data_IF_566449428907
#
_entry.id   IF_566449428907
#
_cell.length_a   1.000
_cell.length_b   1.000
_cell.length_c   1.000
_cell.angle_alpha   90.00
_cell.angle_beta   90.00
_cell.angle_gamma   90.00
#
_symmetry.space_group_name_H-M   'P 1'
#
loop_
_entity.id
_entity.type
_entity.pdbx_description
1 polymer ?
#
# COMPACT_ATOMS: atom_id res chain seq x y z
N UNK A 1 -1.85 6.45 -24.68
CA UNK A 1 -2.36 7.27 -24.57
C UNK A 1 -3.66 6.25 -24.10
N UNK A 2 -4.17 6.96 -22.49
CA UNK A 2 -5.28 6.36 -22.30
C UNK A 2 -6.63 6.71 -23.18
N UNK A 3 -7.30 6.34 -23.68
CA UNK A 3 -8.00 7.12 -24.63
C UNK A 3 -9.59 7.18 -24.11
N UNK A 4 -9.87 8.20 -23.28
CA UNK A 4 -11.34 8.63 -22.69
C UNK A 4 -12.60 8.41 -23.15
N UNK A 5 -12.80 7.78 -24.42
CA UNK A 5 -13.64 7.58 -25.19
C UNK A 5 -15.45 7.67 -24.43
N UNK A 6 -15.51 7.39 -23.43
CA UNK A 6 -16.54 7.68 -22.74
C UNK A 6 -17.18 8.77 -21.76
N UNK A 7 -18.16 9.05 -21.39
CA UNK A 7 -18.53 10.41 -20.93
C UNK A 7 -18.24 9.86 -19.40
N UNK A 8 -18.65 8.93 -19.11
CA UNK A 8 -17.88 8.27 -17.61
C UNK A 8 -16.67 8.30 -17.52
N UNK A 9 -15.87 8.05 -18.31
CA UNK A 9 -14.74 8.15 -18.40
C UNK A 9 -14.22 9.45 -18.22
N UNK A 10 -14.59 10.05 -18.90
CA UNK A 10 -14.31 11.63 -18.81
C UNK A 10 -14.31 12.39 -17.62
N UNK A 11 -15.63 11.90 -17.19
CA UNK A 11 -16.19 12.55 -15.45
C UNK A 11 -15.11 12.18 -14.31
N UNK A 12 -14.85 10.69 -14.47
CA UNK A 12 -14.29 10.12 -13.50
C UNK A 12 -12.79 10.62 -13.58
N UNK A 13 -11.86 10.64 -14.68
CA UNK A 13 -10.24 11.75 -15.15
C UNK A 13 -10.90 13.03 -14.40
N UNK A 14 -11.59 14.01 -14.58
CA UNK A 14 -12.04 14.63 -14.02
C UNK A 14 -12.03 15.03 -12.33
N UNK A 15 -12.81 13.82 -12.02
CA UNK A 15 -12.46 13.34 -10.25
C UNK A 15 -10.99 13.56 -9.61
N UNK A 16 -10.12 12.65 -10.36
CA UNK A 16 -8.86 12.44 -10.54
C UNK A 16 -7.59 13.60 -10.15
N UNK A 17 -8.56 14.45 -11.28
CA UNK A 17 -7.18 15.55 -11.30
C UNK A 17 -7.79 16.54 -10.22
N UNK A 18 -9.13 16.78 -9.82
CA UNK A 18 -9.75 17.54 -8.62
C UNK A 18 -8.96 17.23 -7.33
N UNK A 19 -9.31 15.67 -7.32
CA UNK A 19 -8.15 14.98 -6.00
C UNK A 19 -7.15 15.34 -6.28
N UNK A 20 -6.18 15.65 -7.09
CA UNK A 20 -5.11 15.45 -7.31
C UNK A 20 -4.68 16.85 -6.91
N UNK A 21 -5.44 18.13 -7.09
CA UNK A 21 -5.10 19.82 -7.04
C UNK A 21 -5.64 19.79 -5.16
N UNK A 22 -6.47 19.36 -4.90
CA UNK A 22 -7.10 19.55 -3.49
C UNK A 22 -5.94 19.17 -2.72
N UNK A 23 -5.04 17.77 -3.06
CA UNK A 23 -3.88 17.22 -2.33
C UNK A 23 -2.84 18.10 -2.33
N UNK A 24 -2.75 18.24 -3.57
CA UNK A 24 -1.52 19.18 -3.35
C UNK A 24 -1.49 20.59 -3.00
N UNK A 25 -2.55 21.50 -2.75
CA UNK A 25 -2.62 22.71 -3.00
C UNK A 25 -2.73 22.77 -0.95
N UNK A 26 -3.55 21.60 -0.79
CA UNK A 26 -4.52 22.07 0.73
C UNK A 26 -3.92 20.98 1.64
N UNK A 27 -3.89 19.89 0.86
CA UNK A 27 -3.78 18.62 2.46
C UNK A 27 -2.56 18.14 2.67
N UNK A 28 -1.55 18.07 1.50
CA UNK A 28 0.00 17.42 1.69
C UNK A 28 0.77 18.67 2.31
N UNK A 29 0.64 19.46 2.45
CA UNK A 29 1.35 20.62 3.74
C UNK A 29 1.38 19.91 4.67
N UNK A 30 -0.47 20.17 5.10
CA UNK A 30 -1.00 19.88 6.66
C UNK A 30 -0.59 18.28 6.99
N UNK A 31 -0.56 17.25 5.79
CA UNK A 31 0.33 16.11 6.11
C UNK A 31 1.38 16.08 6.83
N UNK A 32 2.22 17.11 5.77
CA UNK A 32 3.66 16.79 6.11
C UNK A 32 3.83 17.49 7.13
N UNK A 33 3.13 18.67 7.52
CA UNK A 33 3.39 19.10 9.46
C UNK A 33 3.31 18.31 10.34
N UNK A 34 2.21 17.67 10.41
CA UNK A 34 1.99 16.60 11.82
C UNK A 34 2.96 15.55 11.69
N UNK A 35 2.85 14.91 10.16
CA UNK A 35 4.57 13.89 10.40
C UNK A 35 5.66 14.47 10.83
N UNK A 36 6.20 15.85 10.58
CA UNK A 36 7.13 16.14 11.12
C UNK A 36 7.57 16.82 12.29
N UNK A 37 6.32 17.16 12.69
CA UNK A 37 6.06 17.66 14.36
C UNK A 37 6.24 16.37 14.94
N UNK A 38 5.15 15.32 14.89
CA UNK A 38 5.03 14.32 15.54
C UNK A 38 6.38 13.63 15.35
N UNK A 39 7.46 13.31 14.82
CA UNK A 39 8.90 12.81 14.57
C UNK A 39 9.95 13.46 15.38
N UNK A 40 9.75 14.85 15.00
CA UNK A 40 10.45 15.48 15.74
C UNK A 40 10.05 15.76 17.50
N UNK A 41 9.17 15.88 17.74
CA UNK A 41 8.26 15.52 19.12
C UNK A 41 9.00 14.14 19.90
N UNK A 42 9.23 13.40 19.20
CA UNK A 42 9.37 11.74 19.15
C UNK A 42 7.72 11.10 19.68
N UNK A 43 6.64 11.68 18.96
CA UNK A 43 5.66 11.06 18.75
C UNK A 43 4.95 9.95 17.83
N UNK A 44 6.23 10.03 17.13
CA UNK A 44 5.94 9.12 15.95
C UNK A 44 7.28 8.91 15.28
N UNK A 45 7.67 6.75 15.77
CA UNK A 45 8.88 6.74 15.20
C UNK A 45 9.12 5.32 14.38
N UNK A 46 9.35 4.40 14.27
CA UNK A 46 8.96 2.58 13.75
C UNK A 46 8.66 1.81 14.46
N UNK A 47 9.15 2.42 15.98
CA UNK A 47 8.78 1.50 17.05
C UNK A 47 7.22 2.03 17.49
N UNK A 48 7.03 3.15 17.17
CA UNK A 48 5.65 3.78 18.15
C UNK A 48 4.69 2.72 17.33
N UNK A 49 5.20 3.08 15.73
CA UNK A 49 4.08 3.00 14.61
C UNK A 49 3.94 1.26 14.46
N UNK A 50 4.88 0.39 14.52
CA UNK A 50 5.09 -1.02 14.38
C UNK A 50 4.24 -1.65 15.67
N UNK A 51 4.32 -0.84 16.91
CA UNK A 51 3.92 -1.30 18.28
C UNK A 51 2.30 -1.21 17.95
N UNK A 52 1.81 0.20 17.43
CA UNK A 52 0.46 0.40 17.44
C UNK A 52 -0.07 0.03 16.17
N UNK A 53 0.41 -0.91 15.47
CA UNK A 53 0.17 -1.61 14.01
C UNK A 53 0.09 -3.10 14.96
N UNK A 54 1.04 -3.30 15.83
CA UNK A 54 1.02 -5.02 16.33
C UNK A 54 -0.29 -4.90 16.84
N UNK A 55 -1.01 -3.72 17.81
CA UNK A 55 -1.89 -3.93 19.19
C UNK A 55 -3.09 -3.87 17.91
N UNK A 56 -3.73 -2.78 17.04
CA UNK A 56 -4.57 -2.23 16.67
C UNK A 56 -5.08 -2.43 15.28
N UNK A 57 -4.17 -3.64 14.76
CA UNK A 57 -4.42 -3.88 13.38
C UNK A 57 -3.91 -5.25 12.80
N UNK A 58 -4.99 -5.94 11.76
CA UNK A 58 -4.21 -6.84 11.49
C UNK A 58 -3.16 -7.62 10.74
N UNK A 59 -2.35 -6.42 10.64
CA UNK A 59 -0.94 -6.74 10.15
C UNK A 59 0.22 -6.87 11.11
N UNK A 60 -0.38 -7.09 12.50
CA UNK A 60 0.36 -7.51 13.44
C UNK A 60 -0.28 -8.93 13.60
N UNK A 61 -0.99 -9.60 13.07
CA UNK A 61 -1.44 -10.95 13.65
C UNK A 61 -0.59 -12.23 12.63
N UNK A 62 -0.50 -13.10 13.04
CA UNK A 62 0.49 -14.09 12.34
C UNK A 62 -0.44 -15.03 11.61
N UNK A 63 -0.48 -15.00 10.27
CA UNK A 63 -1.47 -15.40 9.52
C UNK A 63 -0.69 -16.93 9.35
N UNK A 64 -1.13 -17.80 8.66
CA UNK A 64 -1.06 -19.01 8.13
C UNK A 64 -1.20 -19.24 6.82
N UNK A 65 -0.32 -19.77 6.21
CA UNK A 65 -0.23 -19.66 4.86
C UNK A 65 -0.21 -21.53 4.73
N UNK A 66 -0.56 -21.60 4.21
CA UNK A 66 -0.36 -23.00 3.24
C UNK A 66 0.35 -23.47 1.80
N UNK A 67 1.68 -24.02 2.29
CA UNK A 67 2.20 -23.85 1.00
C UNK A 67 3.00 -25.23 0.76
N UNK A 68 2.29 -25.74 -0.49
CA UNK A 68 1.96 -27.17 -1.10
C UNK A 68 1.90 -28.24 0.33
N UNK A 69 2.70 -29.14 0.99
CA UNK A 69 2.78 -29.78 2.49
C UNK A 69 3.12 -28.91 3.66
N UNK A 70 3.52 -27.53 3.83
CA UNK A 70 3.84 -26.94 4.75
C UNK A 70 2.81 -25.96 5.10
N UNK A 71 2.41 -25.85 6.26
CA UNK A 71 2.09 -24.40 6.93
C UNK A 71 2.82 -23.64 7.25
N UNK A 72 3.05 -22.51 6.78
CA UNK A 72 3.97 -21.35 7.20
C UNK A 72 3.21 -20.13 7.79
N UNK A 73 3.67 -20.08 9.03
CA UNK A 73 3.28 -18.65 9.61
C UNK A 73 4.14 -17.19 9.24
N UNK A 74 3.54 -16.09 9.03
CA UNK A 74 4.38 -15.19 8.71
C UNK A 74 3.53 -13.90 9.23
N UNK A 75 3.95 -12.94 9.38
CA UNK A 75 3.41 -11.77 9.81
C UNK A 75 4.01 -10.09 9.03
N UNK A 76 3.27 -9.67 8.59
CA UNK A 76 3.20 -8.45 7.36
C UNK A 76 4.02 -7.65 8.08
N UNK A 77 4.06 -7.19 9.65
CA UNK A 77 4.90 -6.30 10.71
C UNK A 77 6.72 -6.61 9.68
N UNK A 78 7.09 -8.00 9.95
CA UNK A 78 8.57 -8.11 9.40
C UNK A 78 8.91 -7.80 7.79
N UNK A 79 8.09 -7.68 6.95
CA UNK A 79 7.68 -7.50 5.48
C UNK A 79 8.03 -5.79 5.92
N UNK A 80 6.99 -5.00 6.32
CA UNK A 80 7.14 -3.38 6.17
C UNK A 80 8.00 -2.96 7.21
N UNK A 81 8.31 -3.36 8.04
CA UNK A 81 9.43 -2.69 9.13
C UNK A 81 10.69 -2.01 8.11
N UNK A 82 11.61 -3.01 7.51
CA UNK A 82 12.48 -2.50 6.33
C UNK A 82 12.46 -0.87 5.97
N UNK A 83 11.13 -1.02 5.57
CA UNK A 83 11.39 0.19 4.76
C UNK A 83 10.72 1.52 5.27
N UNK A 84 10.40 1.05 6.55
CA UNK A 84 10.08 2.36 7.41
C UNK A 84 10.69 2.85 8.59
N UNK A 85 11.85 1.46 9.13
CA UNK A 85 13.24 1.94 9.46
C UNK A 85 13.60 2.43 8.76
N UNK A 86 13.71 2.66 7.53
CA UNK A 86 15.19 3.19 6.61
C UNK A 86 14.23 4.72 6.84
N UNK A 87 12.90 5.07 6.45
CA UNK A 87 12.57 5.98 5.95
C UNK A 87 12.56 7.06 7.52
N UNK A 88 12.06 6.63 8.97
CA UNK A 88 12.54 7.24 10.09
C UNK A 88 14.14 7.38 10.01
N UNK A 89 14.82 6.86 9.82
CA UNK A 89 16.70 6.79 10.32
C UNK A 89 16.80 8.55 9.13
N UNK A 90 16.29 8.58 7.85
CA UNK A 90 16.36 9.15 6.71
C UNK A 90 15.85 10.30 7.19
N UNK A 91 14.91 10.63 7.91
CA UNK A 91 14.04 11.85 8.71
C UNK A 91 14.88 11.98 9.57
N UNK A 92 14.88 11.82 11.05
CA UNK A 92 16.42 11.87 11.59
C UNK A 92 17.36 12.36 11.09
N UNK A 93 18.29 12.02 10.10
CA UNK A 93 19.68 12.56 9.48
C UNK A 93 19.02 14.09 8.84
N UNK A 94 17.93 14.18 7.64
CA UNK A 94 16.99 15.56 7.49
C UNK A 94 17.17 16.66 8.52
N UNK A 95 16.63 16.26 10.09
CA UNK A 95 16.39 16.74 10.60
C UNK A 95 18.11 17.40 11.45
N UNK A 96 18.60 16.94 11.32
CA UNK A 96 20.15 17.22 12.10
C UNK A 96 20.92 17.89 10.81
N UNK A 97 20.68 17.67 9.48
CA UNK A 97 21.54 18.48 8.98
C UNK A 97 20.69 19.25 7.46
N UNK A 98 20.73 20.17 7.49
CA UNK A 98 19.67 21.46 6.92
C UNK A 98 19.84 21.39 5.56
N UNK A 99 21.10 20.97 4.56
CA UNK A 99 20.99 20.61 3.36
C UNK A 99 21.13 19.29 3.25
N UNK A 100 20.82 18.27 4.02
CA UNK A 100 20.21 17.09 3.61
C UNK A 100 19.28 16.68 2.58
N UNK A 101 19.32 16.13 1.77
CA UNK A 101 17.95 15.81 1.16
C UNK A 101 18.35 14.14 1.33
N UNK A 102 16.79 13.62 2.34
CA UNK A 102 16.59 12.30 2.43
C UNK A 102 16.77 11.12 1.17
N UNK A 103 17.18 10.22 1.49
CA UNK A 103 17.38 9.08 0.08
C UNK A 103 15.74 8.60 0.57
N UNK A 104 15.18 8.08 -0.27
CA UNK A 104 13.42 7.74 -0.31
C UNK A 104 13.20 6.40 -1.06
N UNK A 105 14.14 6.12 -2.00
CA UNK A 105 14.52 5.37 -3.17
C UNK A 105 13.88 3.88 -2.34
N UNK A 106 14.81 2.92 -1.32
CA UNK A 106 14.65 2.19 -0.47
C UNK A 106 13.09 1.84 0.01
N UNK A 107 12.81 2.97 0.99
CA UNK A 107 11.43 3.20 1.73
C UNK A 107 10.24 3.04 0.45
N UNK A 108 10.46 3.83 -0.46
CA UNK A 108 9.14 3.60 -1.61
C UNK A 108 9.40 2.84 -2.04
N UNK A 109 10.24 2.11 -2.68
CA UNK A 109 10.16 1.20 -3.50
C UNK A 109 9.86 -0.58 -2.59
N UNK A 110 9.99 -0.19 -1.65
CA UNK A 110 9.86 -1.64 -0.98
C UNK A 110 8.26 -1.79 -0.24
N UNK A 111 7.89 0.17 0.08
CA UNK A 111 6.50 -0.21 0.58
C UNK A 111 5.58 -0.30 -0.67
N UNK A 112 5.49 0.40 -1.56
CA UNK A 112 4.70 0.57 -2.64
C UNK A 112 4.51 -1.47 -2.90
N UNK A 113 5.37 -1.89 -3.02
CA UNK A 113 5.25 -3.17 -3.60
C UNK A 113 4.83 -4.40 -2.34
N UNK A 114 5.12 -3.79 -1.04
CA UNK A 114 4.41 -4.71 0.11
C UNK A 114 2.51 -4.09 0.29
N UNK A 115 2.77 -2.92 0.06
CA UNK A 115 1.44 -2.48 -0.62
C UNK A 115 0.57 -3.07 -1.20
N UNK A 116 0.89 -3.57 -2.43
CA UNK A 116 0.43 -4.42 -3.05
C UNK A 116 -0.04 -5.48 -2.50
N UNK A 117 1.23 -6.26 -1.82
CA UNK A 117 1.17 -7.45 -1.52
C UNK A 117 0.07 -7.91 0.13
N UNK A 118 -0.42 -6.42 0.77
CA UNK A 118 -1.10 -6.40 1.64
C UNK A 118 -2.61 -6.73 0.78
N UNK A 119 -2.96 -5.89 0.03
CA UNK A 119 -3.98 -5.92 -0.77
C UNK A 119 -4.49 -7.35 -1.62
N UNK A 120 -3.52 -8.48 -2.23
CA UNK A 120 -3.76 -9.31 -2.74
C UNK A 120 -3.83 -10.34 -1.21
N UNK A 121 -3.43 -10.18 -0.38
CA UNK A 121 -3.98 -10.75 1.27
C UNK A 121 -4.84 -10.61 1.62
N UNK A 122 -5.41 -9.59 1.49
CA UNK A 122 -6.60 -9.73 2.21
C UNK A 122 -7.87 -9.48 1.06
N UNK A 123 -7.73 -9.19 -0.39
CA UNK A 123 -8.36 -10.42 -1.42
C UNK A 123 -8.47 -11.89 -0.89
N UNK A 124 -7.80 -12.77 -0.54
CA UNK A 124 -7.24 -14.29 -0.44
C UNK A 124 -8.31 -14.03 1.20
N UNK A 125 -8.24 -13.56 2.00
CA UNK A 125 -8.74 -13.41 3.21
C UNK A 125 -10.90 -13.59 3.29
N UNK A 126 -10.82 -12.86 2.08
CA UNK A 126 -11.97 -12.07 1.67
C UNK A 126 -12.76 -13.17 1.16
N UNK A 127 -11.94 -14.43 0.49
CA UNK A 127 -12.01 -15.47 -1.06
C UNK A 127 -12.55 -14.71 -1.68
N UNK A 128 -11.92 -13.96 -2.36
CA UNK A 128 -11.58 -12.96 -3.54
C UNK A 128 -10.61 -13.20 -4.72
N UNK A 129 -10.57 -14.51 -5.69
CA UNK A 129 -9.56 -14.60 -6.35
C UNK A 129 -8.50 -14.05 -7.08
N UNK A 130 -7.23 -14.00 -6.91
CA UNK A 130 -6.24 -13.52 -7.02
C UNK A 130 -5.29 -13.19 -8.30
N UNK A 131 -5.79 -14.54 -9.17
CA UNK A 131 -5.68 -15.02 -10.47
C UNK A 131 -6.92 -15.22 -11.50
N UNK A 132 -6.31 -15.66 -12.79
CA UNK A 132 -7.53 -16.23 -13.74
C UNK A 132 -6.36 -17.58 -14.66
N UNK A 133 -7.56 -17.91 -14.84
CA UNK A 133 -6.94 -19.14 -15.86
C UNK A 133 -6.80 -18.95 -17.10
N UNK A 134 -5.61 -19.02 -18.16
CA UNK A 134 -5.43 -18.97 -18.98
C UNK A 134 -4.81 -19.77 -19.95
N UNK A 135 -5.10 -20.38 -21.36
CA UNK A 135 -4.29 -21.06 -22.20
C UNK A 135 -2.86 -20.74 -22.58
N UNK A 136 -1.64 -21.04 -22.51
CA UNK A 136 -0.52 -21.17 -23.03
C UNK A 136 -0.51 -21.48 -24.50
N UNK A 137 -0.04 -20.62 -25.30
CA UNK A 137 0.41 -21.22 -26.43
C UNK A 137 0.49 -22.83 -27.10
N UNK A 138 0.35 -24.14 -26.38
CA UNK A 138 0.21 -25.10 -26.58
C UNK A 138 -1.25 -25.81 -25.82
N UNK A 139 -2.03 -24.81 -25.35
CA UNK A 139 -3.32 -24.88 -25.36
C UNK A 139 -3.60 -25.83 -23.65
N UNK A 140 -2.08 -25.41 -23.04
CA UNK A 140 -2.23 -26.04 -21.16
C UNK A 140 -2.86 -24.73 -21.14
N UNK A 141 -3.81 -25.15 -19.45
CA UNK A 141 -4.32 -24.40 -18.44
C UNK A 141 -3.48 -23.76 -17.69
N UNK A 142 -3.13 -22.82 -17.78
CA UNK A 142 -2.09 -21.57 -16.43
C UNK A 142 -2.75 -20.45 -16.01
N UNK A 143 -1.98 -20.57 -14.46
CA UNK A 143 -2.50 -19.75 -13.33
C UNK A 143 -1.58 -18.62 -13.92
N UNK A 144 -2.52 -17.42 -14.06
CA UNK A 144 -2.10 -15.63 -13.65
C UNK A 144 -2.35 -14.97 -12.82
N UNK A 145 -1.50 -14.43 -11.98
CA UNK A 145 -1.98 -13.67 -11.50
C UNK A 145 -2.51 -12.14 -11.98
N UNK A 146 -3.68 -12.06 -11.28
CA UNK A 146 -4.47 -10.19 -11.78
C UNK A 146 -3.70 -9.41 -11.37
N UNK A 147 -3.56 -7.83 -12.24
CA UNK A 147 -3.06 -7.21 -12.13
C UNK A 147 -3.76 -6.43 -10.95
N UNK A 148 -2.57 -5.31 -10.89
CA UNK A 148 -3.21 -4.87 -9.03
C UNK A 148 -4.26 -3.93 -9.47
N UNK A 149 -4.20 -2.90 -10.78
CA UNK A 149 -5.32 -2.10 -11.13
C UNK A 149 -6.11 -3.35 -12.19
N UNK A 150 -6.47 -4.14 -12.24
CA UNK A 150 -7.84 -5.18 -12.74
C UNK A 150 -8.63 -5.51 -11.45
N UNK A 151 -7.78 -6.28 -10.54
CA UNK A 151 -8.16 -6.32 -9.13
C UNK A 151 -9.14 -5.14 -8.31
N UNK A 152 -8.29 -3.93 -8.41
CA UNK A 152 -8.90 -2.95 -7.67
C UNK A 152 -10.66 -2.55 -7.98
N UNK A 153 -10.59 -3.06 -9.77
CA UNK A 153 -11.81 -2.45 -10.33
C UNK A 153 -12.70 -3.35 -9.89
N UNK A 154 -12.54 -4.96 -9.59
CA UNK A 154 -13.38 -5.70 -9.34
C UNK A 154 -14.20 -5.36 -8.34
N UNK A 155 -15.94 -6.19 -8.56
CA UNK A 155 -16.94 -5.84 -7.97
C UNK A 155 -16.67 -6.03 -6.08
N UNK A 156 -16.49 -7.40 -6.09
CA UNK A 156 -16.01 -7.61 -4.62
C UNK A 156 -15.00 -6.84 -3.58
N UNK A 157 -14.13 -6.21 -4.22
CA UNK A 157 -13.41 -5.05 -3.53
C UNK A 157 -13.87 -3.99 -3.37
N UNK A 158 -14.81 -3.53 -4.51
CA UNK A 158 -15.69 -2.23 -3.87
C UNK A 158 -16.65 -2.46 -2.92
N UNK A 159 -17.11 -3.67 -2.34
CA UNK A 159 -17.65 -4.40 -1.00
C UNK A 159 -16.79 -4.37 0.14
N UNK A 160 -15.44 -4.41 -0.02
CA UNK A 160 -14.45 -4.71 0.95
C UNK A 160 -13.65 -3.44 1.46
N UNK A 161 -13.98 -2.67 1.07
CA UNK A 161 -13.34 -1.37 1.16
C UNK A 161 -14.27 0.23 1.09
N UNK A 162 -14.44 0.75 1.66
CA UNK A 162 -14.95 2.26 1.71
C UNK A 162 -14.63 2.68 0.92
N UNK A 163 -15.27 3.73 0.01
CA UNK A 163 -15.23 4.19 -1.19
C UNK A 163 -13.79 5.42 -1.48
N UNK A 164 -14.13 5.81 -0.20
CA UNK A 164 -12.83 6.71 -0.01
C UNK A 164 -11.55 5.90 0.41
N UNK A 165 -11.32 5.38 0.85
CA UNK A 165 -10.31 4.25 0.84
C UNK A 165 -9.63 3.85 -0.43
N UNK A 166 -11.04 3.27 -1.25
CA UNK A 166 -10.40 2.43 -2.54
C UNK A 166 -9.76 3.78 -3.79
N UNK A 167 -10.43 4.47 -3.51
CA UNK A 167 -10.46 6.27 -4.39
C UNK A 167 -8.80 6.30 -4.42
N UNK A 168 -8.99 6.52 -2.80
CA UNK A 168 -7.12 7.24 -2.77
C UNK A 168 -6.20 5.68 -2.69
N UNK A 169 -6.64 4.61 -2.67
CA UNK A 169 -5.47 3.89 -3.22
C UNK A 169 -5.45 3.33 -4.56
N UNK A 170 -6.43 3.70 -5.27
CA UNK A 170 -6.55 3.71 -6.79
C UNK A 170 -5.65 4.84 -7.31
N UNK A 171 -5.88 5.87 -6.89
CA UNK A 171 -5.28 7.15 -7.30
C UNK A 171 -3.94 7.09 -6.59
N UNK A 172 -3.45 6.41 -5.60
CA UNK A 172 -2.01 5.95 -5.23
C UNK A 172 -1.20 5.33 -6.20
N UNK A 173 -1.68 4.30 -6.41
CA UNK A 173 -1.12 3.06 -6.99
C UNK A 173 -1.11 2.53 -8.21
N UNK A 174 -2.48 3.05 -8.97
CA UNK A 174 -2.76 2.27 -10.53
C UNK A 174 -3.43 3.25 -11.14
N UNK A 175 -4.15 4.34 -10.80
CA UNK A 175 -4.61 5.68 -11.98
C UNK A 175 -3.41 6.48 -12.66
N UNK A 176 -3.77 6.63 -13.49
CA UNK A 176 -2.45 7.13 -14.10
C UNK A 176 -2.55 8.57 -14.65
N UNK A 177 -4.16 9.51 -14.28
CA UNK A 177 -4.30 10.19 -14.13
C UNK A 177 -3.94 10.66 -12.59
N UNK A 178 -3.48 9.81 -11.35
CA UNK A 178 -2.83 9.95 -10.25
C UNK A 178 -1.68 10.10 -9.99
N UNK A 179 -1.10 9.28 -9.38
CA UNK A 179 0.76 9.15 -9.12
C UNK A 179 1.37 7.54 -8.97
N UNK A 180 0.18 6.68 -10.13
CA UNK A 180 0.80 5.70 -10.59
C UNK A 180 1.58 5.09 -9.88
N UNK A 181 1.81 5.12 -8.75
CA UNK A 181 3.34 4.65 -7.77
C UNK A 181 3.52 2.70 -8.35
N UNK A 182 2.48 2.10 -7.96
CA UNK A 182 2.97 1.21 -8.45
C UNK A 182 3.46 0.59 -9.75
N UNK A 183 3.16 1.29 -10.78
CA UNK A 183 3.34 0.71 -12.25
C UNK A 183 4.91 1.72 -12.13
N UNK A 184 5.20 3.06 -11.38
CA UNK A 184 6.28 3.25 -11.70
C UNK A 184 7.15 2.62 -11.07
N UNK A 185 7.26 2.39 -9.79
CA UNK A 185 8.41 1.69 -9.14
C UNK A 185 8.46 -0.07 -9.70
N UNK A 186 7.25 -0.95 -9.73
CA UNK A 186 7.44 -1.93 -10.49
C UNK A 186 8.43 -2.33 -12.22
N UNK A 187 8.31 -1.27 -12.73
CA UNK A 187 8.97 -0.65 -13.91
C UNK A 187 10.31 0.00 -14.05
N UNK A 188 10.89 0.20 -12.65
CA UNK A 188 11.97 1.48 -12.27
C UNK A 188 11.74 2.76 -13.22
N UNK A 189 10.82 3.45 -13.36
CA UNK A 189 10.43 4.55 -14.39
C UNK A 189 10.69 6.06 -13.37
N UNK A 190 10.66 5.80 -11.92
CA UNK A 190 11.08 6.93 -11.18
C UNK A 190 12.08 7.75 -10.83
N UNK A 191 12.08 8.19 -11.76
CA UNK A 191 13.54 9.42 -11.43
C UNK A 191 14.16 9.57 -9.80
N UNK A 192 15.03 9.52 -9.49
CA UNK A 192 15.52 10.30 -7.94
C UNK A 192 15.06 11.66 -7.54
N UNK A 193 14.68 12.23 -8.32
CA UNK A 193 13.86 13.61 -7.58
C UNK A 193 12.29 12.79 -7.61
N UNK A 194 11.99 12.46 -7.96
CA UNK A 194 10.91 11.91 -8.08
C UNK A 194 10.15 11.70 -6.28
N UNK A 195 11.47 10.77 -5.72
CA UNK A 195 11.24 9.96 -4.43
C UNK A 195 11.24 11.10 -3.50
N UNK A 196 9.75 11.61 -3.15
CA UNK A 196 9.29 12.52 -2.64
C UNK A 196 9.18 12.04 -1.17
N UNK A 197 9.56 12.86 -0.02
CA UNK A 197 8.24 12.71 1.23
C UNK A 197 6.52 12.48 1.12
N UNK A 198 6.42 13.25 0.05
CA UNK A 198 4.51 13.53 0.10
C UNK A 198 4.46 11.87 -0.17
N UNK A 199 5.39 11.48 -1.19
CA UNK A 199 4.84 10.07 -1.63
C UNK A 199 4.95 9.06 -0.81
N UNK A 200 5.90 9.19 0.71
CA UNK A 200 6.67 8.56 1.59
C UNK A 200 5.14 8.13 2.90
N UNK A 201 5.06 9.95 2.84
CA UNK A 201 4.04 9.88 3.96
C UNK A 201 2.32 9.03 4.05
N UNK A 202 1.68 9.37 2.22
CA UNK A 202 1.01 8.77 1.58
C UNK A 202 0.72 7.37 1.44
N UNK A 203 2.32 6.72 1.42
CA UNK A 203 2.40 5.05 1.55
C UNK A 203 1.69 4.78 2.84
N UNK A 204 2.58 5.55 3.71
CA UNK A 204 2.05 5.51 5.53
C UNK A 204 0.80 5.43 5.80
N UNK A 205 -0.01 6.48 5.44
CA UNK A 205 -1.40 6.72 5.41
C UNK A 205 -2.03 5.33 4.77
N UNK A 206 -1.51 5.08 3.04
CA UNK A 206 -2.35 3.89 2.91
C UNK A 206 -2.06 2.69 3.94
N UNK A 207 -1.05 2.24 4.24
CA UNK A 207 -0.90 1.21 5.45
C UNK A 207 -1.33 1.78 6.73
N UNK A 208 -1.58 2.84 7.26
CA UNK A 208 -2.51 2.61 8.59
C UNK A 208 -4.35 2.83 7.83
N UNK A 209 -4.91 3.21 6.50
CA UNK A 209 -6.14 3.01 6.22
C UNK A 209 -6.40 1.34 5.87
N UNK A 210 -5.56 0.95 5.17
CA UNK A 210 -5.63 -0.73 5.15
C UNK A 210 -5.43 -1.83 6.55
N UNK A 211 -4.66 -1.13 7.80
CA UNK A 211 -4.57 -1.78 9.05
C UNK A 211 -5.99 -1.21 9.60
N UNK A 212 -7.01 -0.27 9.54
CA UNK A 212 -8.17 -0.17 9.81
C UNK A 212 -9.34 -1.29 9.69
N UNK A 213 -9.00 -2.05 8.37
CA UNK A 213 -10.37 -3.00 8.82
C UNK A 213 -9.57 -4.48 9.06
N UNK A 214 -10.25 -5.00 9.26
CA UNK A 214 -9.98 -6.61 9.67
C UNK A 214 -10.77 -7.85 8.98
N UNK A 215 -9.55 -8.01 8.06
CA UNK A 215 -10.17 -9.39 7.35
C UNK A 215 -9.46 -10.39 7.78
N UNK A 216 -8.82 -10.99 8.65
CA UNK A 216 -8.51 -12.01 9.38
C UNK A 216 -9.42 -12.88 10.25
N UNK A 217 -9.75 -14.03 9.59
CA UNK A 217 -10.98 -14.89 10.58
C UNK A 217 -10.48 -15.60 11.81
N UNK A 218 -10.44 -15.56 12.61
CA UNK A 218 -10.50 -16.05 13.97
C UNK A 218 -9.53 -17.31 13.54
N UNK A 219 -9.94 -18.19 12.61
CA UNK A 219 -9.35 -19.41 12.81
C UNK A 219 -7.90 -19.06 11.69
N UNK A 220 -7.83 -18.36 10.89
CA UNK A 220 -7.11 -17.84 10.34
C UNK A 220 -5.44 -17.54 11.34
N UNK A 221 -6.27 -16.75 12.60
CA UNK A 221 -5.11 -16.29 13.42
C UNK A 221 -4.77 -17.13 14.64
N UNK A 222 -5.49 -18.00 15.07
CA UNK A 222 -5.54 -18.64 16.48
C UNK A 222 -5.14 -20.62 15.87
N UNK A 223 -3.86 -21.26 15.76
CA UNK A 223 -3.76 -21.84 16.30
C UNK A 223 -2.73 -21.92 17.56
N UNK A 224 -2.38 -21.32 18.85
CA UNK A 224 -1.93 -21.24 20.01
C UNK A 224 -2.88 -20.86 21.15
N UNK A 225 -3.92 -21.83 21.58
CA UNK A 225 -3.92 -21.53 23.13
C UNK A 225 -4.31 -23.12 23.79
N UNK A 226 -3.19 -24.45 23.89
CA UNK A 226 -3.53 -25.21 24.42
C UNK A 226 -2.22 -25.66 24.49
N UNK A 227 -1.02 -25.87 25.89
CA UNK A 227 -0.19 -26.09 25.95
C UNK A 227 0.26 -25.57 27.45
#
# INVERSE_FOLDING_TARGET
AQHFSDEDEKKYCGILQQYDWELKLNKIHLINEIFFAAIRENKLSTNILLMFLNKYSWLGKNISKKLANQTIKYNWLNLIAPSLHEYFLQMQYCFANPNYSPNLVLSIDSLTLKIEGLIRDICQFSGVTTFYMTKDKKGRSIAREKDIHALLYEEPIKELFDEDDLLFLKFLLVEKAGYNLRHKVAHSLMLFQEYSINHMHLLILALLRLGKYDFVKKEDATSHNSG
#
